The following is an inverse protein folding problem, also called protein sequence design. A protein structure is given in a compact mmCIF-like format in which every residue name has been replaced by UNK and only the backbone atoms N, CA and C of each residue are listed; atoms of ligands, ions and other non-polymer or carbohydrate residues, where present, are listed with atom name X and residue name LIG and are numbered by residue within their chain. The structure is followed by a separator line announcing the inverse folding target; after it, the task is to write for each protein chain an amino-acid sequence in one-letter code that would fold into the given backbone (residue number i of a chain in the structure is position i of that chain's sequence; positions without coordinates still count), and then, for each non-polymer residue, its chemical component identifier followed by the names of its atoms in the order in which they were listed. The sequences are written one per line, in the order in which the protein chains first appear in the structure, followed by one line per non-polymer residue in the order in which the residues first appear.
data_IF_416803480957
#
_entry.id   IF_416803480957
#
_cell.length_a   1.000
_cell.length_b   1.000
_cell.length_c   1.000
_cell.angle_alpha   90.00
_cell.angle_beta   90.00
_cell.angle_gamma   90.00
#
_symmetry.space_group_name_H-M   'P 1'
#
loop_
_entity.id
_entity.type
_entity.pdbx_description
1 polymer ?
#
# COMPACT_ATOMS: atom_id res chain seq x y z
N UNK A 1 -40.33 -16.03 83.89
CA UNK A 1 -40.14 -15.53 85.01
C UNK A 1 -38.53 -15.81 84.59
N UNK A 2 -37.57 -14.68 85.15
CA UNK A 2 -36.30 -14.09 85.07
C UNK A 2 -35.48 -15.83 85.34
N UNK A 3 -34.38 -15.81 84.71
CA UNK A 3 -32.95 -15.79 84.66
C UNK A 3 -32.24 -17.19 84.15
N UNK A 4 -31.44 -17.23 83.91
CA UNK A 4 -29.80 -17.33 83.87
C UNK A 4 -28.97 -18.69 82.91
N UNK A 5 -27.89 -17.99 82.22
CA UNK A 5 -27.39 -19.00 81.71
C UNK A 5 -26.63 -20.40 82.15
N UNK A 6 -26.28 -21.15 81.58
CA UNK A 6 -25.08 -21.93 81.64
C UNK A 6 -24.77 -22.86 80.65
N UNK A 7 -22.93 -22.51 79.75
CA UNK A 7 -22.71 -22.61 78.35
C UNK A 7 -22.41 -24.35 78.72
N UNK A 8 -22.49 -24.56 77.65
CA UNK A 8 -21.71 -25.66 76.62
C UNK A 8 -21.28 -25.25 75.32
N UNK A 9 -19.72 -25.43 74.98
CA UNK A 9 -19.21 -25.13 74.30
C UNK A 9 -19.38 -26.30 72.96
N UNK A 10 -19.49 -25.88 71.41
CA UNK A 10 -19.58 -26.74 70.40
C UNK A 10 -18.90 -26.10 69.47
N UNK A 11 -17.24 -26.61 69.08
CA UNK A 11 -16.67 -26.12 68.24
C UNK A 11 -17.06 -26.77 66.47
N UNK A 12 -16.83 -25.63 65.97
CA UNK A 12 -17.86 -25.58 64.57
C UNK A 12 -16.12 -25.32 63.77
N UNK A 13 -15.04 -26.71 63.92
CA UNK A 13 -13.99 -26.33 62.91
C UNK A 13 -14.40 -25.40 61.28
N UNK A 14 -13.99 -24.29 60.85
CA UNK A 14 -14.46 -24.46 59.69
C UNK A 14 -13.01 -23.89 58.89
N UNK A 15 -12.61 -24.90 57.96
CA UNK A 15 -11.75 -24.97 56.73
C UNK A 15 -11.79 -23.89 55.68
N UNK A 16 -11.14 -22.80 55.49
CA UNK A 16 -11.13 -22.25 54.51
C UNK A 16 -10.57 -22.63 53.36
N UNK A 17 -11.41 -23.92 52.08
CA UNK A 17 -10.90 -23.66 50.83
C UNK A 17 -11.20 -22.37 50.17
N UNK A 18 -9.61 -22.25 49.87
CA UNK A 18 -9.42 -21.05 49.28
C UNK A 18 -9.44 -21.80 47.73
N UNK A 19 -10.34 -21.58 46.77
CA UNK A 19 -10.59 -21.88 45.77
C UNK A 19 -9.91 -20.84 44.35
N UNK A 20 -8.87 -20.69 44.12
CA UNK A 20 -8.15 -19.81 43.49
C UNK A 20 -8.94 -19.78 41.95
N UNK A 21 -9.95 -19.40 41.49
CA UNK A 21 -10.52 -19.54 40.21
C UNK A 21 -9.46 -18.58 39.33
N UNK A 22 -8.65 -18.74 38.64
CA UNK A 22 -7.44 -18.19 37.51
C UNK A 22 -9.14 -18.07 36.18
N UNK A 23 -9.43 -16.87 36.42
CA UNK A 23 -9.93 -16.20 35.31
C UNK A 23 -8.82 -16.22 34.10
N UNK A 24 -9.00 -17.18 33.12
CA UNK A 24 -7.98 -17.01 32.17
C UNK A 24 -9.29 -16.06 30.96
N UNK A 25 -8.77 -14.44 31.16
CA UNK A 25 -9.71 -13.52 30.38
C UNK A 25 -9.00 -14.35 28.61
N UNK A 26 -9.69 -14.86 28.23
CA UNK A 26 -9.57 -14.78 26.77
C UNK A 26 -9.62 -13.51 26.08
N UNK A 27 -8.61 -12.67 25.80
CA UNK A 27 -8.35 -11.21 25.00
C UNK A 27 -8.63 -11.81 23.62
N UNK A 28 -10.02 -11.67 23.47
CA UNK A 28 -10.37 -12.22 21.74
C UNK A 28 -10.26 -10.58 21.51
N UNK A 29 -8.54 -10.98 20.63
CA UNK A 29 -7.90 -9.72 20.15
C UNK A 29 -8.73 -9.46 18.68
N UNK A 30 -9.70 -8.90 18.26
CA UNK A 30 -10.27 -8.57 17.34
C UNK A 30 -9.34 -7.73 16.47
N UNK A 31 -8.50 -8.41 15.41
CA UNK A 31 -7.67 -7.68 14.84
C UNK A 31 -8.87 -6.71 13.96
N UNK A 32 -8.58 -5.60 13.61
CA UNK A 32 -9.04 -4.44 12.56
C UNK A 32 -9.23 -5.34 11.46
N UNK A 33 -10.30 -5.86 10.64
CA UNK A 33 -10.39 -6.42 9.03
C UNK A 33 -10.33 -5.38 8.52
N UNK A 34 -9.48 -5.69 7.36
CA UNK A 34 -9.41 -4.47 6.44
C UNK A 34 -11.26 -4.18 5.63
N UNK A 35 -11.44 -3.23 5.14
CA UNK A 35 -12.33 -3.03 4.38
C UNK A 35 -12.59 -3.13 3.32
N UNK A 36 -12.00 -4.09 2.50
CA UNK A 36 -12.27 -4.39 0.82
C UNK A 36 -13.70 -5.08 0.77
N UNK A 37 -13.99 -4.46 -0.40
CA UNK A 37 -15.57 -4.65 -0.26
C UNK A 37 -15.84 -4.11 -2.31
N UNK A 38 -16.32 -5.50 -2.60
CA UNK A 38 -16.67 -5.88 -4.10
C UNK A 38 -17.94 -5.31 -4.51
N UNK A 39 -17.39 -4.03 -5.49
CA UNK A 39 -19.21 -3.87 -6.25
C UNK A 39 -19.47 -4.58 -7.12
N UNK A 40 -21.08 -4.32 -8.04
CA UNK A 40 -21.55 -4.82 -8.63
C UNK A 40 -21.40 -4.85 -10.14
N UNK A 41 -20.29 -3.57 -10.80
CA UNK A 41 -20.36 -2.48 -11.90
C UNK A 41 -19.73 -4.04 -12.63
N UNK A 42 -18.58 -5.33 -12.68
CA UNK A 42 -18.43 -6.39 -13.43
C UNK A 42 -19.76 -6.98 -13.86
N UNK A 43 -20.91 -6.99 -12.91
CA UNK A 43 -21.87 -7.53 -13.60
C UNK A 43 -21.93 -9.35 -12.80
N UNK A 44 -21.58 -10.45 -13.63
CA UNK A 44 -21.71 -11.43 -13.17
C UNK A 44 -19.90 -12.03 -13.10
N UNK A 45 -19.09 -11.13 -13.38
CA UNK A 45 -17.75 -11.12 -13.04
C UNK A 45 -16.74 -10.64 -12.27
N UNK A 46 -18.05 -10.56 -10.50
CA UNK A 46 -18.07 -9.93 -9.71
C UNK A 46 -16.34 -9.99 -9.36
N UNK A 47 -15.31 -9.24 -8.32
CA UNK A 47 -14.43 -9.09 -7.71
C UNK A 47 -14.97 -10.23 -6.25
N UNK A 48 -14.19 -10.83 -5.94
CA UNK A 48 -14.70 -11.53 -5.39
C UNK A 48 -13.33 -11.66 -4.11
N UNK A 49 -13.67 -11.11 -2.42
CA UNK A 49 -13.09 -11.23 -1.37
C UNK A 49 -13.08 -12.50 -0.70
N UNK A 50 -12.15 -13.31 -0.04
CA UNK A 50 -11.73 -14.63 1.14
C UNK A 50 -11.11 -13.63 1.98
N UNK A 51 -11.65 -13.00 2.98
CA UNK A 51 -11.28 -12.97 4.41
C UNK A 51 -10.45 -13.44 5.13
N UNK A 52 -9.24 -13.01 5.93
CA UNK A 52 -8.44 -13.80 7.04
C UNK A 52 -7.91 -15.15 6.71
N UNK A 53 -7.45 -14.87 5.23
CA UNK A 53 -6.48 -16.54 4.75
C UNK A 53 -5.15 -16.13 5.55
N UNK A 54 -3.98 -16.98 5.83
CA UNK A 54 -3.03 -16.87 6.14
C UNK A 54 -1.89 -16.69 5.04
N UNK A 55 -1.60 -15.52 4.24
CA UNK A 55 -0.64 -15.37 3.29
C UNK A 55 0.36 -15.18 4.21
N UNK A 56 1.85 -15.54 3.78
CA UNK A 56 3.32 -14.85 4.13
C UNK A 56 3.56 -15.06 6.02
N UNK A 57 2.66 -15.88 6.27
CA UNK A 57 2.10 -15.68 8.09
C UNK A 57 1.57 -14.71 8.37
N UNK A 58 0.95 -13.60 7.67
CA UNK A 58 0.18 -12.57 8.21
C UNK A 58 -1.37 -13.04 7.17
N UNK A 59 -2.30 -12.08 8.44
CA UNK A 59 -3.93 -12.44 8.27
C UNK A 59 -3.63 -11.84 7.12
N UNK A 60 -4.53 -12.38 6.38
CA UNK A 60 -4.77 -11.49 4.89
C UNK A 60 -6.27 -11.98 4.29
N UNK A 61 -6.52 -10.86 3.46
CA UNK A 61 -7.88 -10.74 2.45
C UNK A 61 -7.22 -11.57 0.80
N UNK A 62 -7.71 -12.33 0.67
CA UNK A 62 -7.42 -12.93 -1.00
C UNK A 62 -8.29 -12.40 -1.83
N UNK A 63 -8.06 -11.89 -2.89
CA UNK A 63 -9.10 -11.51 -3.70
C UNK A 63 -8.96 -12.11 -5.06
N UNK A 64 -9.95 -12.40 -5.04
CA UNK A 64 -9.93 -13.61 -6.57
C UNK A 64 -11.45 -13.12 -7.41
N UNK A 65 -11.73 -14.26 -8.57
CA UNK A 65 -12.87 -13.69 -9.40
C UNK A 65 -12.47 -12.17 -10.20
N UNK A 66 -13.21 -11.65 -10.66
CA UNK A 66 -13.10 -10.51 -11.92
C UNK A 66 -13.34 -10.74 -13.05
N UNK A 67 -13.18 -10.05 -13.79
CA UNK A 67 -13.78 -10.00 -15.55
C UNK A 67 -12.41 -9.87 -16.43
N UNK A 68 -12.24 -11.57 -16.99
CA UNK A 68 -11.16 -11.59 -17.66
C UNK A 68 -10.86 -11.10 -19.08
N UNK A 69 -10.28 -10.18 -20.07
CA UNK A 69 -9.91 -10.28 -21.11
C UNK A 69 -9.08 -10.29 -21.37
N UNK A 70 -8.62 -11.27 -22.07
CA UNK A 70 -6.89 -12.02 -22.46
C UNK A 70 -6.20 -12.01 -21.41
N UNK A 71 -5.09 -10.82 -21.22
CA UNK A 71 -4.05 -10.63 -20.32
C UNK A 71 -4.51 -9.76 -19.34
N UNK A 72 -6.18 -9.27 -19.15
CA UNK A 72 -6.11 -8.71 -18.42
C UNK A 72 -7.13 -9.46 -17.06
N UNK A 73 -7.17 -8.77 -16.15
CA UNK A 73 -7.83 -9.13 -15.10
C UNK A 73 -8.59 -7.65 -14.70
N UNK A 74 -10.06 -7.72 -14.45
CA UNK A 74 -10.49 -6.73 -13.98
C UNK A 74 -11.01 -6.75 -12.69
N UNK A 75 -10.98 -5.88 -11.74
CA UNK A 75 -11.29 -5.98 -10.46
C UNK A 75 -11.80 -4.68 -9.95
N UNK A 76 -13.62 -4.84 -9.51
CA UNK A 76 -14.22 -3.38 -9.09
C UNK A 76 -14.44 -3.41 -7.87
N UNK A 77 -14.43 -2.25 -7.00
CA UNK A 77 -14.44 -2.39 -5.23
C UNK A 77 -15.40 -1.24 -5.30
N UNK A 78 -15.96 -1.25 -4.30
CA UNK A 78 -16.75 0.22 -3.27
C UNK A 78 -15.85 0.39 -2.48
N UNK A 79 -14.86 -0.18 -1.56
CA UNK A 79 -14.54 0.48 -0.28
C UNK A 79 -12.91 -0.75 -1.15
N UNK A 80 -11.79 -0.30 -0.70
CA UNK A 80 -10.68 -0.75 -0.90
C UNK A 80 -9.34 0.21 0.40
N UNK A 81 -9.86 -0.67 1.76
CA UNK A 81 -8.69 0.33 2.10
C UNK A 81 -8.27 -1.59 2.81
N UNK A 82 -6.92 -1.29 3.86
CA UNK A 82 -5.87 -2.63 4.59
C UNK A 82 -5.74 -2.36 5.64
N UNK A 83 -5.84 -2.73 6.67
CA UNK A 83 -5.20 -2.25 7.91
C UNK A 83 -4.06 -2.58 8.24
N UNK A 84 -3.49 -2.24 8.68
CA UNK A 84 -1.91 -2.52 9.60
C UNK A 84 -1.92 -3.62 10.32
N UNK A 85 -0.87 -4.66 10.12
CA UNK A 85 -0.47 -5.58 10.66
C UNK A 85 -1.60 -6.37 9.17
N UNK A 86 -1.93 -6.46 8.48
CA UNK A 86 -2.90 -6.91 7.57
C UNK A 86 -2.19 -7.13 6.15
N UNK A 87 -2.88 -8.27 4.95
CA UNK A 87 -2.63 -8.47 3.64
C UNK A 87 -3.59 -8.25 3.20
N UNK A 88 -3.67 -7.65 2.06
CA UNK A 88 -4.94 -8.05 0.73
C UNK A 88 -3.94 -8.02 -0.74
N UNK A 89 -4.12 -9.38 -0.98
CA UNK A 89 -3.29 -10.52 -2.10
C UNK A 89 -4.40 -10.55 -3.24
N UNK A 90 -3.93 -10.25 -4.66
CA UNK A 90 -5.00 -10.31 -5.57
C UNK A 90 -4.43 -11.89 -6.30
N UNK A 91 -5.17 -12.84 -6.19
CA UNK A 91 -4.47 -13.95 -7.19
C UNK A 91 -4.15 -13.61 -8.30
N UNK A 92 -3.41 -14.47 -9.33
CA UNK A 92 -2.90 -14.07 -10.21
C UNK A 92 -3.30 -14.95 -11.31
N UNK A 93 -4.48 -15.50 -11.62
CA UNK A 93 -4.31 -17.07 -12.73
C UNK A 93 -3.32 -17.04 -13.86
N UNK A 94 -3.20 -18.04 -14.77
CA UNK A 94 -2.50 -18.34 -15.31
C UNK A 94 -2.71 -17.82 -16.59
N UNK A 95 -1.66 -16.74 -17.06
CA UNK A 95 -2.09 -15.89 -18.44
C UNK A 95 -2.18 -14.58 -18.35
N UNK A 96 -2.50 -13.90 -16.72
CA UNK A 96 -2.98 -12.55 -17.00
C UNK A 96 -1.56 -11.99 -16.85
N UNK A 97 -1.63 -10.93 -17.33
CA UNK A 97 -0.25 -10.33 -16.90
C UNK A 97 -0.39 -8.80 -16.55
N UNK A 98 -1.73 -8.45 -16.36
CA UNK A 98 -2.14 -7.27 -15.52
C UNK A 98 -3.41 -7.55 -14.95
N UNK A 99 -3.51 -6.66 -13.47
CA UNK A 99 -4.78 -6.67 -12.62
C UNK A 99 -4.40 -5.38 -12.81
N UNK A 100 -6.42 -5.21 -13.14
CA UNK A 100 -6.52 -3.82 -13.27
C UNK A 100 -7.48 -3.35 -12.54
N UNK A 101 -7.51 -2.77 -10.99
CA UNK A 101 -8.68 -2.37 -9.94
C UNK A 101 -8.74 -1.08 -10.06
N UNK A 102 -10.11 -0.68 -9.87
CA UNK A 102 -10.73 0.67 -9.66
C UNK A 102 -11.49 0.64 -8.27
N UNK A 103 -11.66 1.43 -7.94
CA UNK A 103 -12.79 1.85 -6.54
C UNK A 103 -13.75 2.82 -7.03
N UNK A 104 -14.65 2.64 -6.90
CA UNK A 104 -15.84 3.29 -7.57
C UNK A 104 -16.74 3.79 -6.15
N UNK A 105 -16.61 3.69 -5.21
CA UNK A 105 -16.67 4.32 -4.23
C UNK A 105 -16.34 6.07 -3.98
N UNK A 106 -16.88 6.22 -2.85
CA UNK A 106 -16.85 8.20 -2.63
C UNK A 106 -15.36 8.15 -1.28
N UNK A 107 -14.94 6.74 -0.88
CA UNK A 107 -13.83 6.91 0.24
C UNK A 107 -12.08 6.87 -0.61
N UNK A 108 -11.42 7.48 0.17
CA UNK A 108 -10.16 7.25 -0.27
C UNK A 108 -9.71 5.66 0.26
N UNK A 109 -8.53 5.50 -0.57
CA UNK A 109 -7.73 4.29 0.05
C UNK A 109 -6.98 3.98 0.93
N UNK A 110 -7.37 3.53 2.35
CA UNK A 110 -6.38 4.25 3.66
C UNK A 110 -5.81 2.48 2.86
N UNK A 111 -4.15 2.40 2.97
CA UNK A 111 -3.35 0.88 2.61
C UNK A 111 -2.12 0.91 3.73
N UNK A 112 -2.59 0.63 4.77
CA UNK A 112 -1.97 0.88 6.25
C UNK A 112 -0.91 -0.72 6.10
N UNK A 113 -1.55 -1.71 5.98
CA UNK A 113 -0.76 -2.81 5.18
C UNK A 113 -0.24 -3.15 4.11
N UNK A 114 0.02 -4.55 4.42
CA UNK A 114 0.65 -5.39 2.56
C UNK A 114 -0.53 -5.42 1.75
N UNK A 115 -0.11 -4.97 0.74
CA UNK A 115 -0.46 -5.13 -1.06
C UNK A 115 0.25 -6.09 -1.45
N UNK A 116 -0.05 -7.13 -2.05
CA UNK A 116 0.20 -7.87 -3.25
C UNK A 116 -0.39 -8.68 -4.11
N UNK A 117 0.61 -9.15 -5.10
CA UNK A 117 0.12 -10.08 -6.33
C UNK A 117 0.90 -11.18 -5.79
N UNK A 118 -0.44 -12.64 -5.74
CA UNK A 118 0.36 -14.01 -5.71
C UNK A 118 0.69 -14.00 -6.92
N UNK A 119 2.20 -13.84 -7.63
CA UNK A 119 2.55 -13.89 -9.04
C UNK A 119 3.26 -12.54 -9.29
N UNK A 120 3.78 -12.65 -10.35
CA UNK A 120 4.16 -11.71 -11.34
C UNK A 120 3.69 -10.58 -12.20
N UNK A 121 1.81 -10.51 -11.93
CA UNK A 121 1.65 -9.53 -12.80
C UNK A 121 1.34 -8.21 -12.51
N UNK A 122 1.61 -7.34 -13.22
CA UNK A 122 1.29 -5.55 -13.11
C UNK A 122 0.18 -5.55 -12.26
N UNK A 123 0.39 -4.64 -10.86
CA UNK A 123 -0.96 -4.29 -10.87
C UNK A 123 -1.50 -3.06 -10.87
N UNK A 124 -2.45 -2.16 -11.35
CA UNK A 124 -3.20 -1.34 -11.57
C UNK A 124 -4.19 -0.99 -10.61
N UNK A 125 -4.07 0.20 -9.98
CA UNK A 125 -4.82 0.59 -8.89
C UNK A 125 -5.35 1.96 -8.80
N UNK A 126 -6.52 2.40 -9.47
CA UNK A 126 -7.13 3.83 -9.55
C UNK A 126 -8.25 4.13 -8.46
N UNK A 127 -8.02 5.01 -7.51
CA UNK A 127 -9.49 5.46 -6.66
C UNK A 127 -8.94 7.48 -7.15
N UNK A 128 -10.13 7.64 -7.95
CA UNK A 128 -10.21 9.17 -7.87
C UNK A 128 -10.48 9.96 -6.35
N UNK A 129 -10.64 9.11 -5.24
CA UNK A 129 -11.21 9.93 -3.89
C UNK A 129 -9.80 10.26 -3.48
N UNK A 130 -8.60 9.43 -3.98
CA UNK A 130 -7.03 9.95 -2.72
C UNK A 130 -6.84 8.38 -2.31
N UNK A 131 -5.38 7.85 -2.63
CA UNK A 131 -4.79 6.93 -1.90
C UNK A 131 -3.75 7.02 -0.44
N UNK A 132 -3.50 6.66 0.57
CA UNK A 132 -2.69 7.22 1.37
C UNK A 132 -2.11 5.40 1.85
N UNK A 133 -0.96 5.72 1.87
CA UNK A 133 -0.04 4.31 2.28
C UNK A 133 0.57 4.64 3.48
N UNK A 134 0.11 4.23 4.45
CA UNK A 134 0.85 4.59 5.95
C UNK A 134 2.19 4.20 6.42
N UNK A 135 2.45 4.46 7.33
CA UNK A 135 4.09 4.07 7.60
C UNK A 135 4.53 2.60 7.70
N UNK A 136 3.82 1.75 7.32
CA UNK A 136 3.75 0.07 7.97
C UNK A 136 3.36 0.00 6.49
N UNK A 137 2.99 0.68 5.50
CA UNK A 137 2.47 0.28 4.37
C UNK A 137 3.73 -0.50 3.51
N UNK A 138 3.61 -1.98 2.91
CA UNK A 138 4.17 -2.62 1.53
C UNK A 138 3.47 -3.08 0.71
N UNK A 139 4.07 -3.16 -0.28
CA UNK A 139 4.40 -3.50 -1.60
C UNK A 139 4.71 -5.26 -1.64
N UNK A 140 3.84 -5.96 -1.77
CA UNK A 140 4.55 -7.35 -2.34
C UNK A 140 3.86 -7.56 -3.90
N UNK A 141 5.34 -7.08 -4.53
CA UNK A 141 4.68 -6.66 -6.11
C UNK A 141 5.91 -7.46 -6.60
N UNK A 142 5.84 -8.19 -7.34
CA UNK A 142 6.33 -8.71 -8.32
C UNK A 142 6.54 -7.84 -9.30
N UNK A 143 5.57 -7.79 -10.46
CA UNK A 143 5.21 -6.87 -11.11
C UNK A 143 5.59 -5.06 -11.22
N UNK A 144 5.20 -4.96 -12.06
CA UNK A 144 5.31 -3.16 -12.44
C UNK A 144 3.91 -2.92 -11.02
N UNK A 145 3.73 -1.63 -10.21
CA UNK A 145 2.72 -0.83 -9.69
C UNK A 145 2.47 0.07 -10.14
N UNK A 146 1.29 0.47 -10.63
CA UNK A 146 0.35 1.72 -11.00
C UNK A 146 -0.88 2.12 -10.19
N UNK A 147 -0.28 3.55 -9.50
CA UNK A 147 -1.54 3.63 -8.64
C UNK A 147 -2.17 5.17 -8.64
N UNK A 148 -3.08 5.41 -9.27
CA UNK A 148 -3.23 7.01 -9.29
C UNK A 148 -4.60 7.28 -9.36
N UNK A 149 -5.14 8.54 -8.95
CA UNK A 149 -6.34 9.12 -8.48
C UNK A 149 -7.06 9.94 -9.58
N UNK A 150 -6.85 8.66 -10.73
CA UNK A 150 -7.17 9.25 -12.03
C UNK A 150 -8.55 8.60 -12.28
N UNK A 151 -9.25 9.31 -12.86
CA UNK A 151 -11.05 8.72 -13.17
C UNK A 151 -11.11 7.49 -14.00
N UNK A 152 -10.29 7.04 -15.01
CA UNK A 152 -10.47 5.71 -15.83
C UNK A 152 -8.68 5.44 -16.36
N UNK A 153 -9.19 4.29 -16.61
CA UNK A 153 -7.76 4.13 -17.32
C UNK A 153 -8.88 3.71 -19.00
N UNK A 154 -7.48 4.32 -19.58
CA UNK A 154 -7.99 4.35 -21.34
C UNK A 154 -7.67 3.28 -21.93
N UNK A 155 -7.95 2.25 -23.15
CA UNK A 155 -7.16 1.26 -24.06
C UNK A 155 -6.99 1.87 -25.48
N UNK A 156 -6.28 1.66 -25.99
CA UNK A 156 -5.67 1.57 -27.31
C UNK A 156 -7.28 2.22 -28.43
N UNK A 157 -8.00 1.12 -27.97
CA UNK A 157 -9.25 1.51 -29.17
C UNK A 157 -10.34 2.35 -28.24
N UNK A 158 -9.77 3.50 -27.69
CA UNK A 158 -10.75 4.42 -26.93
C UNK A 158 -11.70 3.57 -25.75
N UNK A 159 -11.82 2.43 -25.71
CA UNK A 159 -12.35 1.68 -24.15
C UNK A 159 -12.10 2.65 -23.17
N UNK A 160 -12.95 2.25 -22.32
CA UNK A 160 -12.38 3.49 -20.78
C UNK A 160 -13.02 2.54 -19.57
N UNK A 161 -12.12 1.75 -18.43
CA UNK A 161 -12.08 1.24 -17.55
C UNK A 161 -12.20 2.25 -16.61
N UNK A 162 -13.51 2.72 -16.17
CA UNK A 162 -14.06 4.01 -15.42
C UNK A 162 -14.72 3.96 -13.64
N UNK A 163 -13.35 4.38 -12.68
CA UNK A 163 -14.23 4.44 -11.49
C UNK A 163 -15.57 5.44 -11.32
N UNK A 164 -15.38 6.19 -12.17
CA UNK A 164 -16.49 7.44 -11.79
C UNK A 164 -17.39 7.16 -12.25
N UNK A 165 -17.41 6.67 -13.43
CA UNK A 165 -19.25 6.11 -14.38
C UNK A 165 -18.54 4.76 -14.99
N UNK A 166 -19.00 3.69 -13.78
CA UNK A 166 -18.45 2.51 -14.16
C UNK A 166 -19.46 1.72 -14.59
N UNK A 167 -18.95 1.14 -15.92
CA UNK A 167 -19.27 0.16 -16.45
C UNK A 167 -18.89 -0.53 -16.53
N UNK A 168 -19.26 -2.15 -16.82
CA UNK A 168 -18.77 -3.70 -17.41
C UNK A 168 -17.38 -3.35 -18.65
N UNK A 169 -15.89 -3.95 -18.15
CA UNK A 169 -15.08 -3.45 -19.34
C UNK A 169 -15.46 -4.07 -20.33
N UNK A 170 -15.70 -3.86 -21.86
CA UNK A 170 -15.95 -4.08 -23.44
C UNK A 170 -15.28 -5.83 -23.67
N UNK A 171 -16.08 -6.34 -24.29
CA UNK A 171 -14.80 -8.09 -24.69
C UNK A 171 -13.65 -7.87 -25.05
N UNK A 172 -13.07 -6.96 -25.94
CA UNK A 172 -11.97 -5.83 -26.26
C UNK A 172 -11.14 -5.50 -25.80
N UNK A 173 -11.03 -5.54 -24.61
CA UNK A 173 -10.47 -5.32 -23.72
C UNK A 173 -8.98 -5.65 -23.43
N UNK A 174 -8.19 -6.25 -24.71
CA UNK A 174 -7.29 -7.60 -24.49
C UNK A 174 -5.87 -6.71 -24.32
N UNK A 175 -5.66 -5.74 -24.60
CA UNK A 175 -4.74 -4.79 -24.72
C UNK A 175 -4.22 -3.97 -23.05
N UNK A 176 -3.02 -3.72 -23.35
CA UNK A 176 -2.59 -2.46 -22.22
C UNK A 176 -3.13 -1.67 -21.88
N UNK A 177 -3.49 -0.57 -20.84
CA UNK A 177 -3.99 0.39 -21.09
C UNK A 177 -2.88 1.62 -21.58
N UNK A 178 -3.15 2.30 -22.21
CA UNK A 178 -1.90 3.42 -22.46
C UNK A 178 -2.24 4.68 -22.29
N UNK A 179 -3.16 5.24 -21.08
CA UNK A 179 -3.54 6.12 -20.47
C UNK A 179 -4.21 6.39 -19.45
N UNK A 180 -3.77 7.21 -18.22
CA UNK A 180 -4.87 7.94 -17.11
C UNK A 180 -5.86 8.89 -17.78
N UNK A 181 -6.82 9.04 -16.88
CA UNK A 181 -7.76 10.37 -17.88
C UNK A 181 -8.03 10.75 -16.19
N UNK A 182 -7.70 12.03 -15.93
CA UNK A 182 -8.37 12.61 -14.62
C UNK A 182 -9.76 13.10 -14.56
N UNK A 183 -10.93 13.47 -15.70
CA UNK A 183 -11.89 13.51 -15.52
C UNK A 183 -11.86 15.45 -15.61
N UNK A 184 -12.93 15.98 -15.31
CA UNK A 184 -13.04 17.53 -14.87
C UNK A 184 -12.90 17.86 -13.64
N UNK A 185 -12.87 16.86 -12.37
CA UNK A 185 -12.76 17.50 -11.54
C UNK A 185 -11.04 17.20 -11.25
N UNK A 186 -10.65 18.41 -10.26
CA UNK A 186 -9.43 18.58 -9.33
C UNK A 186 -9.19 17.17 -9.05
N UNK A 187 -7.86 16.35 -9.74
CA UNK A 187 -7.55 14.90 -8.86
C UNK A 187 -7.02 15.58 -7.67
N UNK A 188 -7.67 13.90 -6.93
CA UNK A 188 -6.87 13.88 -5.33
C UNK A 188 -5.44 13.57 -5.20
N UNK A 189 -4.66 13.59 -3.71
CA UNK A 189 -3.80 13.27 -3.60
C UNK A 189 -3.42 12.19 -3.15
N UNK A 190 -1.97 11.27 -3.79
CA UNK A 190 -1.67 10.52 -3.09
C UNK A 190 -0.60 10.56 -2.17
N UNK A 191 -0.43 9.64 -1.21
CA UNK A 191 0.38 10.43 0.17
C UNK A 191 0.95 9.16 0.36
N UNK A 192 2.14 9.02 0.46
CA UNK A 192 3.56 8.09 1.01
C UNK A 192 3.96 8.10 2.47
N UNK A 193 3.79 7.67 2.94
CA UNK A 193 4.48 7.28 4.37
C UNK A 193 5.34 6.08 4.54
N UNK A 194 4.84 5.01 3.76
CA UNK A 194 5.86 3.58 3.78
C UNK A 194 6.75 3.69 3.07
N UNK A 195 7.92 2.04 3.32
CA UNK A 195 8.33 2.16 2.20
C UNK A 195 7.90 0.82 1.23
N UNK A 196 7.55 1.47 -0.22
CA UNK A 196 7.14 0.91 -1.52
C UNK A 196 8.13 0.19 -2.41
N UNK A 197 8.31 -0.62 -2.34
CA UNK A 197 9.19 -1.41 -3.08
C UNK A 197 8.42 -2.80 -4.21
N UNK A 198 8.92 -2.62 -5.30
CA UNK A 198 8.39 -3.65 -6.65
C UNK A 198 9.56 -4.08 -6.95
N UNK A 199 9.09 -5.27 -7.79
CA UNK A 199 10.07 -5.49 -9.05
C UNK A 199 10.24 -5.09 -9.85
N UNK A 200 8.91 -4.31 -10.73
CA UNK A 200 8.92 -3.99 -11.70
C UNK A 200 8.84 -2.42 -11.58
N UNK A 201 8.49 -1.87 -12.90
CA UNK A 201 8.35 0.25 -12.87
C UNK A 201 7.47 0.24 -11.10
N UNK A 202 7.18 1.74 -10.94
CA UNK A 202 6.69 1.86 -9.81
C UNK A 202 6.30 3.30 -10.43
N UNK A 203 4.99 3.72 -10.71
CA UNK A 203 4.26 4.96 -10.76
C UNK A 203 3.00 5.24 -10.01
N UNK A 204 3.54 6.50 -9.11
CA UNK A 204 2.41 7.36 -8.51
C UNK A 204 2.08 8.12 -9.40
N UNK A 205 1.03 8.29 -9.91
CA UNK A 205 0.27 9.73 -10.35
C UNK A 205 -1.39 10.38 -9.93
N UNK A 206 -1.35 11.26 -9.32
CA UNK A 206 -2.34 11.89 -8.81
C UNK A 206 -2.29 13.70 -9.25
N UNK A 207 -3.28 14.06 -7.91
CA UNK A 207 -3.86 15.64 -8.00
C UNK A 207 -2.20 15.97 -7.52
N UNK A 208 -2.16 16.02 -6.43
CA UNK A 208 -0.64 16.28 -6.00
C UNK A 208 -0.05 14.51 -5.18
N UNK A 209 1.45 14.48 -5.36
CA UNK A 209 1.56 12.73 -4.42
C UNK A 209 3.03 13.69 -3.99
N UNK A 210 2.60 13.54 -2.30
CA UNK A 210 3.84 13.32 -1.40
C UNK A 210 4.17 12.16 -1.11
N UNK A 211 5.74 11.75 -0.94
CA UNK A 211 6.23 10.96 -0.20
C UNK A 211 7.05 11.01 0.36
N UNK A 212 6.84 10.81 1.99
CA UNK A 212 8.07 10.77 2.70
C UNK A 212 8.42 9.85 3.04
N UNK A 213 7.95 8.39 2.76
CA UNK A 213 8.64 7.16 3.02
C UNK A 213 10.20 6.66 1.34
N UNK A 214 10.29 5.80 1.30
CA UNK A 214 10.97 5.72 0.46
C UNK A 214 10.44 4.86 -1.07
N UNK A 215 10.73 4.80 -2.22
CA UNK A 215 9.76 4.23 -3.56
C UNK A 215 11.29 3.43 -3.64
N UNK A 216 10.91 2.54 -4.43
CA UNK A 216 12.17 1.51 -5.03
C UNK A 216 11.16 0.20 -5.92
N UNK A 217 12.17 0.64 -7.40
CA UNK A 217 11.74 -0.21 -8.26
C UNK A 217 12.94 -1.29 -8.66
N UNK A 218 13.04 -2.35 -8.36
CA UNK A 218 14.44 -3.14 -8.06
C UNK A 218 14.61 -3.68 -9.77
N UNK A 219 13.66 -3.59 -10.77
CA UNK A 219 14.62 -3.88 -12.06
C UNK A 219 13.87 -2.50 -12.88
N UNK A 220 12.89 -1.94 -12.44
CA UNK A 220 12.10 -0.90 -13.40
C UNK A 220 12.44 0.44 -13.08
N UNK A 221 11.81 1.18 -13.47
CA UNK A 221 11.76 2.69 -13.08
C UNK A 221 10.72 3.31 -12.25
N UNK A 222 11.03 4.98 -11.74
CA UNK A 222 9.96 5.08 -10.42
C UNK A 222 9.53 6.11 -11.43
N UNK A 223 8.03 6.11 -11.44
CA UNK A 223 8.22 7.52 -12.02
C UNK A 223 6.58 8.16 -11.26
N UNK A 224 6.76 9.66 -10.58
CA UNK A 224 6.18 10.28 -10.02
C UNK A 224 5.64 11.60 -10.51
N UNK A 225 4.19 11.50 -10.47
CA UNK A 225 3.54 12.46 -11.61
C UNK A 225 2.40 12.86 -10.56
N UNK A 226 2.82 14.91 -10.36
CA UNK A 226 1.57 15.55 -10.15
C UNK A 226 0.88 16.25 -11.21
N UNK A 227 -1.23 15.99 -11.42
CA UNK A 227 -1.37 16.19 -12.28
C UNK A 227 -2.58 17.35 -11.74
N UNK A 228 -2.21 18.31 -12.15
CA UNK A 228 -2.93 19.94 -11.92
C UNK A 228 -4.39 19.85 -13.40
N UNK A 229 -5.03 20.04 -12.71
CA UNK A 229 -6.37 20.00 -13.63
C UNK A 229 -5.96 20.90 -14.88
N UNK A 230 -6.53 19.94 -16.42
CA UNK A 230 -6.47 20.25 -17.26
C UNK A 230 -4.65 20.75 -17.73
N UNK A 231 -3.65 19.96 -17.21
CA UNK A 231 -2.30 20.37 -18.16
C UNK A 231 -1.71 19.22 -19.05
N UNK A 232 -1.88 18.75 -19.89
CA UNK A 232 -1.28 17.89 -20.56
C UNK A 232 0.41 17.68 -20.24
N UNK A 233 0.41 16.80 -19.51
CA UNK A 233 1.70 16.89 -19.29
C UNK A 233 2.52 15.54 -20.09
N UNK A 234 3.43 16.15 -20.99
CA UNK A 234 4.45 15.79 -21.54
C UNK A 234 5.35 15.83 -20.76
N UNK A 235 5.87 14.32 -20.26
CA UNK A 235 6.88 13.99 -19.44
C UNK A 235 7.45 14.59 -17.88
N UNK A 236 7.04 14.33 -16.88
CA UNK A 236 8.09 14.58 -16.20
C UNK A 236 8.88 13.19 -15.20
N UNK A 237 9.96 13.69 -15.66
CA UNK A 237 11.07 11.73 -15.26
C UNK A 237 11.85 12.37 -14.33
N UNK A 238 11.33 12.40 -12.57
CA UNK A 238 12.54 12.30 -11.74
C UNK A 238 13.11 10.92 -11.91
N UNK A 239 14.50 11.86 -12.20
CA UNK A 239 15.80 10.39 -12.11
C UNK A 239 16.36 10.56 -10.67
N UNK A 240 16.40 9.65 -9.89
CA UNK A 240 17.08 8.87 -8.91
C UNK A 240 17.82 8.87 -9.08
N UNK A 241 19.38 10.04 -8.84
CA UNK A 241 20.28 9.52 -9.00
C UNK A 241 21.04 7.95 -7.96
N UNK A 242 21.60 7.22 -8.57
CA UNK A 242 21.86 5.87 -7.74
C UNK A 242 23.67 6.34 -7.23
N UNK A 243 23.73 5.67 -5.97
CA UNK A 243 25.01 5.72 -5.60
C UNK A 243 26.26 6.63 -6.64
N UNK A 244 26.18 5.30 -7.38
CA UNK A 244 27.45 5.51 -8.81
C UNK A 244 27.21 6.80 -9.36
N UNK A 245 25.87 7.05 -9.87
CA UNK A 245 25.93 8.23 -10.53
C UNK A 245 26.10 9.65 -9.50
N UNK A 246 25.89 9.69 -8.59
CA UNK A 246 26.39 10.52 -7.66
C UNK A 246 28.06 10.37 -7.48
N UNK A 247 28.87 9.35 -7.19
CA UNK A 247 30.19 9.02 -7.19
C UNK A 247 31.36 9.86 -8.51
N UNK A 248 30.03 9.52 -9.85
CA UNK A 248 30.81 10.01 -11.41
C UNK A 248 30.76 11.20 -11.22
N UNK A 249 29.13 12.51 -10.90
CA UNK A 249 28.84 13.59 -10.48
C UNK A 249 29.83 14.24 -9.25
N UNK A 250 30.48 13.29 -8.44
CA UNK A 250 31.17 14.24 -7.74
C UNK A 250 32.39 13.84 -8.45
N UNK A 251 33.02 12.86 -8.78
CA UNK A 251 34.22 12.95 -9.78
C UNK A 251 34.67 13.90 -10.66
N UNK A 252 33.81 14.66 -11.62
CA UNK A 252 33.37 15.07 -12.52
C UNK A 252 33.52 16.40 -11.72
N UNK A 253 32.88 17.01 -10.82
CA UNK A 253 32.73 18.18 -10.08
C UNK A 253 34.17 18.04 -9.63
N UNK A 254 35.03 17.41 -8.77
CA UNK A 254 36.43 17.58 -8.50
C UNK A 254 36.93 17.73 -9.39
N UNK A 255 37.21 17.30 -10.82
CA UNK A 255 38.34 17.18 -11.61
C UNK A 255 37.75 18.76 -13.05
N UNK A 256 37.13 19.42 -12.41
CA UNK A 256 36.93 20.98 -12.75
C UNK A 256 37.25 21.97 -11.42
N UNK A 257 37.13 21.52 -10.30
CA UNK A 257 37.31 22.99 -9.96
C UNK A 257 38.88 23.21 -9.43
N UNK A 258 39.46 24.15 -9.60
CA UNK A 258 40.41 25.07 -9.26
C UNK A 258 41.37 24.83 -7.84
N UNK A 259 42.53 24.06 -7.92
CA UNK A 259 43.42 22.85 -7.09
C UNK A 259 43.00 24.13 -5.20
N UNK A 260 42.83 25.47 -5.74
CA UNK A 260 42.75 26.02 -3.83
C UNK A 260 41.38 25.66 -3.40
N UNK A 261 40.18 25.53 -3.95
CA UNK A 261 38.97 25.01 -3.62
C UNK A 261 38.67 23.59 -3.53
N UNK A 262 39.23 22.89 -3.81
CA UNK A 262 39.52 21.63 -3.60
C UNK A 262 40.59 21.03 -2.17
N UNK A 263 41.04 22.20 -1.60
CA UNK A 263 41.33 22.09 -0.42
C UNK A 263 40.57 22.33 0.83
N UNK A 264 39.84 23.36 0.39
CA UNK A 264 38.95 23.72 1.29
C UNK A 264 37.65 22.59 1.32
N UNK A 265 37.44 22.54 0.30
CA UNK A 265 36.29 21.16 0.16
C UNK A 265 36.39 20.10 0.72
N UNK A 266 37.85 19.18 0.91
CA UNK A 266 38.66 18.21 1.45
C UNK A 266 38.04 18.60 2.74
N UNK A 267 38.72 19.86 3.31
CA UNK A 267 38.91 19.89 4.61
C UNK A 267 37.31 20.08 5.30
N UNK A 268 36.32 20.32 4.85
CA UNK A 268 34.88 20.30 4.89
C UNK A 268 34.51 19.22 5.21
N UNK A 269 34.95 18.38 3.96
CA UNK A 269 34.29 16.35 4.10
C UNK A 269 34.97 15.93 5.27
N UNK A 270 35.86 16.39 5.73
CA UNK A 270 36.80 15.69 6.89
C UNK A 270 36.27 16.35 8.12
N UNK A 271 36.26 17.12 8.31
CA UNK A 271 35.51 18.10 9.52
C UNK A 271 33.98 17.46 10.03
N UNK A 272 33.18 16.92 8.33
CA UNK A 272 31.93 16.88 8.67
C UNK A 272 32.38 14.67 9.35
N UNK A 273 33.14 14.10 8.59
CA UNK A 273 33.07 12.86 9.52
C UNK A 273 33.63 12.43 10.64
N UNK A 274 34.36 13.75 11.53
CA UNK A 274 34.92 13.69 12.74
C UNK A 274 33.56 14.41 13.80
N UNK A 275 32.75 14.30 13.56
CA UNK A 275 31.70 14.38 14.25
C UNK A 275 30.53 13.84 14.99
N UNK A 276 31.31 12.06 14.70
CA UNK A 276 31.11 11.37 15.50
C UNK A 276 31.45 10.91 17.28
N UNK A 277 30.64 11.11 18.35
CA UNK A 277 31.37 10.94 19.18
C UNK A 277 31.20 9.43 19.87
N UNK A 278 32.50 9.21 20.30
CA UNK A 278 32.69 7.77 20.54
C UNK A 278 31.36 7.43 21.77
N UNK A 279 30.81 6.32 21.58
CA UNK A 279 30.16 5.79 22.63
C UNK A 279 30.57 4.87 23.61
N UNK A 280 30.89 5.70 24.41
CA UNK A 280 31.75 4.85 25.76
C UNK A 280 30.84 3.73 26.34
N UNK A 281 31.71 2.72 25.92
CA UNK A 281 31.46 1.13 27.03
C UNK A 281 30.21 0.49 26.61
#
# INVERSE_FOLDING_TARGET
MTQRDRTYQLKFVSGLLVSGILVVAEVNCTLAQSNIEPDRTLGSQRSIVQPNVNINGIPSDRISGGARRGINLFHSFREFNINEGRGAYFTNPAGVANILTRVTGTNRSNILGTLGVLGNANLFLINPNGIIFGQNARLDVQGSFVVSTASHLTFPNGNKFSATNPQAPPLLSVNVPIGLQYGTQQPESIINAGNLSVGGDLSLSGGTVTSTGQLEALTGQIAVTAVLGDIRVREMTARSATRSQIITLLREILNHLPFERMVEKLASSVAMAQLIPPQAL
#
